data_IF_487811109759
#
_entry.id   IF_487811109759
#
_cell.length_a   1.000
_cell.length_b   1.000
_cell.length_c   1.000
_cell.angle_alpha   90.00
_cell.angle_beta   90.00
_cell.angle_gamma   90.00
#
_symmetry.space_group_name_H-M   'P 1'
#
loop_
_entity.id
_entity.type
_entity.pdbx_description
1 polymer ?
#
# COMPACT_ATOMS: atom_id res chain seq x y z
N UNK A 1 -45.80 75.55 11.91
CA UNK A 1 -46.43 76.24 10.84
C UNK A 1 -45.40 76.33 9.71
N UNK A 2 -45.79 75.78 8.42
CA UNK A 2 -46.49 76.96 7.18
C UNK A 2 -45.14 77.55 6.91
N UNK A 3 -44.97 77.23 5.30
CA UNK A 3 -45.35 76.63 4.22
C UNK A 3 -44.63 76.91 3.07
N UNK A 4 -44.28 76.34 1.91
CA UNK A 4 -43.31 76.99 1.24
C UNK A 4 -43.94 75.86 0.03
N UNK A 5 -44.65 76.29 -1.09
CA UNK A 5 -45.11 75.40 -2.24
C UNK A 5 -44.25 75.92 -3.47
N UNK A 6 -43.81 74.79 -4.60
CA UNK A 6 -44.00 74.54 -5.87
C UNK A 6 -43.45 75.77 -6.60
N UNK A 7 -42.81 75.62 -7.77
CA UNK A 7 -43.08 75.27 -9.01
C UNK A 7 -42.14 74.04 -10.42
N UNK A 8 -42.81 73.42 -11.25
CA UNK A 8 -42.01 72.82 -12.23
C UNK A 8 -42.06 73.82 -13.34
N UNK A 9 -40.94 73.82 -14.73
CA UNK A 9 -41.14 74.14 -15.63
C UNK A 9 -40.70 72.90 -16.38
N UNK A 10 -41.44 72.99 -17.74
CA UNK A 10 -40.88 71.70 -18.32
C UNK A 10 -40.04 72.09 -19.53
N UNK A 11 -38.75 71.26 -19.99
CA UNK A 11 -38.58 71.63 -21.64
C UNK A 11 -39.49 72.08 -22.79
N UNK A 12 -38.28 72.31 -23.67
CA UNK A 12 -38.93 71.41 -25.09
C UNK A 12 -37.12 71.89 -25.98
N UNK A 13 -36.42 70.56 -26.21
CA UNK A 13 -36.47 69.76 -27.52
C UNK A 13 -35.38 70.21 -28.37
N UNK A 14 -34.78 69.89 -28.83
CA UNK A 14 -34.10 69.71 -30.52
C UNK A 14 -32.77 70.04 -30.55
N UNK A 15 -31.96 69.45 -31.46
CA UNK A 15 -32.13 68.26 -32.26
C UNK A 15 -30.88 68.22 -33.08
N UNK A 16 -30.73 66.82 -33.59
CA UNK A 16 -29.46 66.51 -34.99
C UNK A 16 -28.18 66.98 -34.40
N UNK A 17 -27.56 65.53 -34.47
CA UNK A 17 -27.34 64.57 -35.51
C UNK A 17 -25.94 65.14 -36.33
N UNK A 18 -25.01 63.91 -36.03
CA UNK A 18 -23.95 63.68 -37.11
C UNK A 18 -23.19 62.19 -36.89
N UNK A 19 -23.78 61.24 -37.60
CA UNK A 19 -23.24 59.71 -37.61
C UNK A 19 -21.49 60.42 -38.41
N UNK A 20 -20.05 59.50 -38.02
CA UNK A 20 -19.82 58.62 -38.25
C UNK A 20 -18.32 57.81 -39.01
N UNK A 21 -17.48 57.45 -38.32
CA UNK A 21 -16.32 57.23 -39.09
C UNK A 21 -15.87 55.79 -38.63
N UNK A 22 -15.48 54.71 -38.79
CA UNK A 22 -14.59 53.30 -38.19
C UNK A 22 -13.49 53.88 -38.08
N UNK A 23 -12.45 53.70 -37.69
CA UNK A 23 -11.08 52.39 -37.89
C UNK A 23 -10.37 52.84 -36.75
N UNK A 24 -10.28 51.13 -36.18
CA UNK A 24 -8.97 51.30 -35.28
C UNK A 24 -9.09 49.86 -34.02
N UNK A 25 -9.06 48.69 -34.76
CA UNK A 25 -8.95 47.70 -34.10
C UNK A 25 -7.58 47.40 -33.03
N UNK A 26 -7.37 47.26 -31.85
CA UNK A 26 -6.42 46.86 -31.35
C UNK A 26 -6.84 46.01 -30.06
N UNK A 27 -6.96 45.21 -29.76
CA UNK A 27 -7.06 44.01 -28.97
C UNK A 27 -6.28 44.05 -27.79
N UNK A 28 -5.81 43.90 -26.53
CA UNK A 28 -5.71 43.37 -25.49
C UNK A 28 -6.68 42.60 -24.56
N UNK A 29 -6.99 41.64 -24.60
CA UNK A 29 -7.86 40.36 -23.69
C UNK A 29 -6.98 40.19 -22.56
N UNK A 30 -7.17 40.96 -21.42
CA UNK A 30 -6.87 40.59 -20.18
C UNK A 30 -7.40 39.21 -19.86
N UNK A 31 -6.59 38.15 -19.91
CA UNK A 31 -7.12 36.91 -19.51
C UNK A 31 -7.75 36.45 -17.79
N UNK A 32 -8.52 36.44 -17.69
CA UNK A 32 -9.33 36.14 -16.19
C UNK A 32 -8.74 34.50 -16.17
N UNK A 33 -7.58 34.19 -15.50
CA UNK A 33 -6.73 33.07 -15.46
C UNK A 33 -6.69 32.12 -14.06
N UNK A 34 -7.44 32.74 -13.30
CA UNK A 34 -7.46 32.28 -11.77
C UNK A 34 -7.60 30.95 -11.59
N UNK A 35 -6.27 30.20 -12.24
CA UNK A 35 -5.68 28.75 -12.44
C UNK A 35 -6.32 27.94 -11.31
N UNK A 36 -7.17 26.76 -11.56
CA UNK A 36 -7.56 25.50 -10.73
C UNK A 36 -5.99 24.75 -10.43
N UNK A 37 -5.55 25.32 -9.32
CA UNK A 37 -4.08 24.26 -9.39
C UNK A 37 -5.04 23.11 -9.08
N UNK A 38 -5.16 22.33 -9.80
CA UNK A 38 -5.31 20.76 -9.49
C UNK A 38 -3.83 20.15 -8.13
N UNK A 39 -4.40 20.58 -7.18
CA UNK A 39 -4.04 19.67 -6.40
C UNK A 39 -3.41 18.54 -6.43
N UNK A 40 -2.65 18.04 -7.12
CA UNK A 40 -2.36 16.51 -6.69
C UNK A 40 -2.29 16.12 -5.53
N UNK A 41 -3.04 15.28 -5.32
CA UNK A 41 -3.52 14.55 -3.72
C UNK A 41 -2.13 14.21 -4.19
N UNK A 42 -1.00 14.69 -2.83
CA UNK A 42 -0.18 13.86 -2.16
C UNK A 42 -0.69 12.89 -2.22
N UNK A 43 -0.05 11.52 -2.20
CA UNK A 43 -0.45 10.31 -1.69
C UNK A 43 -0.56 10.38 -0.59
N UNK A 44 -1.23 10.59 0.26
CA UNK A 44 -1.03 10.74 2.00
C UNK A 44 -1.13 8.79 1.90
N UNK A 45 0.02 8.23 2.21
CA UNK A 45 0.34 6.76 3.01
C UNK A 45 -0.82 5.96 3.69
N UNK A 46 -2.26 6.06 3.25
CA UNK A 46 -3.12 5.81 4.16
C UNK A 46 -3.15 4.22 4.70
N UNK A 47 -3.48 4.01 5.70
CA UNK A 47 -3.95 2.83 6.19
C UNK A 47 -5.21 2.47 6.33
N UNK A 48 -5.52 0.91 6.82
CA UNK A 48 -6.38 0.27 6.66
C UNK A 48 -7.24 0.87 8.12
N UNK A 49 -6.47 1.45 8.82
CA UNK A 49 -7.25 2.09 10.56
C UNK A 49 -7.81 3.59 10.32
N UNK A 50 -7.60 4.32 8.33
CA UNK A 50 -8.00 5.52 8.32
C UNK A 50 -9.64 4.93 7.64
N UNK A 51 -10.53 3.88 7.98
CA UNK A 51 -11.68 3.90 7.37
C UNK A 51 -11.55 3.92 5.99
N UNK A 52 -11.15 3.29 5.55
CA UNK A 52 -10.94 2.65 3.90
C UNK A 52 -12.41 2.04 3.46
N UNK A 53 -13.33 1.59 3.44
CA UNK A 53 -14.06 1.08 3.26
C UNK A 53 -15.55 1.43 4.22
N UNK A 54 -16.69 1.00 3.31
CA UNK A 54 -17.80 1.36 3.97
C UNK A 54 -18.47 0.04 4.62
N UNK A 55 -19.76 0.35 5.17
CA UNK A 55 -20.29 -1.00 6.05
C UNK A 55 -21.05 -1.96 5.08
N UNK A 56 -22.04 -0.59 3.85
CA UNK A 56 -21.98 -1.51 2.91
C UNK A 56 -21.37 -2.61 2.00
N UNK A 57 -20.09 -1.94 1.89
CA UNK A 57 -19.16 -2.63 1.19
C UNK A 57 -18.70 -3.72 1.50
N UNK A 58 -18.92 -3.79 2.89
CA UNK A 58 -18.45 -4.49 3.85
C UNK A 58 -19.35 -6.65 3.49
N UNK A 59 -20.55 -6.01 3.80
CA UNK A 59 -21.87 -6.27 3.77
C UNK A 59 -22.08 -7.36 2.32
N UNK A 60 -21.88 -6.56 1.21
CA UNK A 60 -21.63 -7.13 -0.20
C UNK A 60 -20.78 -7.84 0.04
N UNK A 61 -19.47 -7.74 0.15
CA UNK A 61 -18.18 -8.78 0.45
C UNK A 61 -18.75 -10.04 1.37
N UNK A 62 -19.10 -9.75 1.92
CA UNK A 62 -19.59 -10.61 2.87
C UNK A 62 -20.49 -12.05 2.39
N UNK A 63 -21.56 -11.49 1.60
CA UNK A 63 -22.00 -12.07 0.47
C UNK A 63 -21.39 -13.01 -0.26
N UNK A 64 -20.12 -12.46 -1.33
CA UNK A 64 -19.49 -12.86 -1.91
C UNK A 64 -18.64 -13.72 -1.26
N UNK A 65 -18.07 -13.91 -0.01
CA UNK A 65 -17.01 -14.61 0.96
C UNK A 65 -18.15 -16.04 1.13
N UNK A 66 -19.18 -15.77 1.30
CA UNK A 66 -19.69 -17.25 1.51
C UNK A 66 -20.25 -18.36 0.71
N UNK A 67 -20.35 -17.23 -0.71
CA UNK A 67 -20.39 -17.65 -2.08
C UNK A 67 -19.28 -18.97 -2.32
N UNK A 68 -18.44 -18.64 -2.34
CA UNK A 68 -17.27 -18.49 -3.01
C UNK A 68 -15.60 -19.10 -2.35
N UNK A 69 -15.50 -18.53 -0.60
CA UNK A 69 -14.58 -18.50 -0.11
C UNK A 69 -14.67 -19.52 1.07
N UNK A 70 -15.88 -19.29 1.66
CA UNK A 70 -15.97 -20.16 2.90
C UNK A 70 -16.05 -21.47 2.87
N UNK A 71 -16.07 -22.58 1.99
CA UNK A 71 -15.32 -24.11 1.92
C UNK A 71 -14.14 -24.04 2.34
N UNK A 72 -13.89 -23.35 2.16
CA UNK A 72 -12.17 -23.31 2.43
C UNK A 72 -11.34 -22.51 4.22
N UNK A 73 -11.98 -21.60 3.99
CA UNK A 73 -11.57 -20.24 4.52
C UNK A 73 -12.38 -20.69 6.58
N UNK A 74 -13.68 -21.17 5.67
CA UNK A 74 -14.29 -21.08 7.41
C UNK A 74 -15.53 -19.94 7.28
N UNK A 75 -16.48 -20.21 7.54
CA UNK A 75 -18.20 -19.28 7.64
C UNK A 75 -17.57 -18.14 8.85
N UNK A 76 -16.55 -18.23 9.55
CA UNK A 76 -16.24 -17.11 10.63
C UNK A 76 -14.71 -16.92 9.75
N UNK A 77 -13.48 -17.13 8.85
CA UNK A 77 -12.91 -16.50 8.28
C UNK A 77 -11.72 -17.57 9.24
N UNK A 78 -11.94 -18.07 10.58
CA UNK A 78 -10.75 -18.94 11.48
C UNK A 78 -9.81 -19.78 10.74
N UNK A 79 -10.16 -20.51 9.03
CA UNK A 79 -9.56 -21.19 8.33
C UNK A 79 -9.82 -22.37 8.21
N UNK A 80 -9.38 -23.78 8.18
CA UNK A 80 -9.46 -24.82 7.83
C UNK A 80 -9.05 -25.24 6.85
N UNK A 81 -9.20 -26.03 5.84
CA UNK A 81 -8.52 -26.62 4.74
C UNK A 81 -7.88 -25.20 3.60
N UNK A 82 -8.08 -24.27 4.27
CA UNK A 82 -7.50 -22.56 3.58
C UNK A 82 -6.63 -22.23 5.03
N UNK A 83 -6.14 -20.68 5.28
CA UNK A 83 -5.38 -20.18 6.17
C UNK A 83 -6.98 -19.56 6.66
N UNK A 84 -6.22 -19.09 7.89
CA UNK A 84 -7.28 -18.05 8.84
C UNK A 84 -7.19 -16.78 7.71
N UNK A 85 -7.87 -16.12 7.86
CA UNK A 85 -7.95 -14.80 7.26
C UNK A 85 -8.40 -13.68 8.41
N UNK A 86 -8.24 -13.99 9.81
CA UNK A 86 -8.65 -13.08 10.69
C UNK A 86 -7.02 -13.05 12.17
N UNK A 87 -7.19 -12.54 12.86
CA UNK A 87 -6.29 -12.52 14.05
C UNK A 87 -4.75 -12.52 13.79
N UNK A 88 -4.24 -13.07 14.55
CA UNK A 88 -3.10 -12.93 14.21
C UNK A 88 -2.06 -13.89 13.15
N UNK A 89 -3.40 -14.71 12.64
CA UNK A 89 -2.22 -14.69 11.53
C UNK A 89 -2.54 -13.62 10.15
N UNK A 90 -3.76 -13.31 10.24
CA UNK A 90 -4.05 -11.64 9.46
C UNK A 90 -2.80 -10.68 9.58
N UNK A 91 -2.48 -10.44 10.54
CA UNK A 91 -2.09 -9.54 11.27
C UNK A 91 0.02 -9.80 10.84
N UNK A 92 0.05 -11.20 10.81
CA UNK A 92 1.18 -11.82 10.24
C UNK A 92 1.86 -11.66 8.82
N UNK A 93 0.44 -12.18 8.31
CA UNK A 93 0.49 -12.61 7.05
C UNK A 93 0.60 -10.89 5.67
N UNK A 94 -0.42 -10.05 6.25
CA UNK A 94 -0.41 -8.56 5.95
C UNK A 94 -0.31 -7.43 6.43
N UNK A 95 0.17 -7.35 7.33
CA UNK A 95 1.12 -5.84 8.01
C UNK A 95 1.89 -5.73 7.24
N UNK A 96 2.12 -4.43 6.67
CA UNK A 96 3.32 -3.88 6.29
C UNK A 96 3.08 -4.23 4.55
N UNK A 97 2.03 -4.97 4.20
CA UNK A 97 1.75 -5.08 2.80
C UNK A 97 0.66 -4.21 2.46
N UNK A 98 0.52 -3.62 1.24
CA UNK A 98 -0.42 -3.26 0.39
C UNK A 98 -1.53 -3.95 0.61
N UNK A 99 -2.75 -3.62 0.15
CA UNK A 99 -4.19 -4.31 0.59
C UNK A 99 -4.13 -4.90 -1.75
N UNK A 100 -3.16 -4.20 -2.45
CA UNK A 100 -2.81 -4.83 -3.53
C UNK A 100 -2.76 -6.29 -3.88
N UNK A 101 -1.80 -6.56 -2.60
CA UNK A 101 -0.95 -7.82 -1.63
C UNK A 101 -2.16 -8.82 -1.78
N UNK A 102 -2.70 -8.27 -0.90
CA UNK A 102 -4.31 -9.20 -1.19
C UNK A 102 -4.71 -9.74 -1.61
N UNK A 103 -5.38 -8.50 -2.90
CA UNK A 103 -6.10 -8.71 -3.83
C UNK A 103 -5.50 -9.88 -5.47
N UNK A 104 -3.94 -9.85 -5.21
CA UNK A 104 -3.49 -10.82 -6.10
C UNK A 104 -3.25 -11.92 -5.34
N UNK A 105 -2.77 -11.61 -4.07
CA UNK A 105 -3.04 -13.64 -3.54
C UNK A 105 -4.69 -14.09 -3.82
N UNK A 106 -5.61 -13.40 -3.16
CA UNK A 106 -7.08 -14.22 -3.28
C UNK A 106 -7.32 -14.27 -5.25
N UNK A 107 -6.36 -13.33 -6.39
CA UNK A 107 -6.78 -14.16 -7.32
C UNK A 107 -6.16 -15.49 -8.08
N UNK A 108 -5.06 -15.69 -6.81
CA UNK A 108 -4.14 -16.99 -7.74
C UNK A 108 -5.31 -17.87 -6.34
N UNK A 109 -6.46 -18.19 -5.99
CA UNK A 109 -7.41 -18.93 -5.40
C UNK A 109 -8.62 -18.83 -5.76
N UNK A 110 -9.02 -20.51 -5.41
CA UNK A 110 -8.61 -21.73 -4.91
C UNK A 110 -7.12 -22.83 -6.00
N UNK A 111 -6.09 -23.17 -5.36
CA UNK A 111 -5.33 -23.66 -6.37
C UNK A 111 -5.58 -24.17 -7.11
N UNK A 112 -4.98 -24.17 -8.65
CA UNK A 112 -5.54 -25.00 -9.70
C UNK A 112 -7.47 -25.07 -9.98
N UNK A 113 -7.93 -24.05 -9.94
CA UNK A 113 -8.91 -23.33 -10.27
C UNK A 113 -9.29 -21.69 -9.74
N UNK A 114 -9.26 -20.62 -10.12
CA UNK A 114 -9.51 -19.71 -9.65
C UNK A 114 -10.70 -19.42 -10.37
N UNK A 115 -12.09 -19.35 -9.45
CA UNK A 115 -12.89 -18.15 -9.35
C UNK A 115 -13.00 -17.05 -10.02
N UNK A 116 -12.58 -16.54 -11.07
CA UNK A 116 -13.08 -15.19 -11.86
C UNK A 116 -14.02 -14.84 -11.77
N UNK A 117 -14.11 -14.06 -10.18
CA UNK A 117 -14.92 -12.56 -9.18
C UNK A 117 -14.30 -11.38 -10.39
N UNK A 118 -15.37 -11.12 -11.19
CA UNK A 118 -14.73 -9.41 -11.21
C UNK A 118 -13.94 -8.51 -9.80
N UNK A 119 -12.82 -7.54 -10.53
CA UNK A 119 -12.20 -7.18 -9.32
C UNK A 119 -13.25 -6.71 -8.92
N UNK A 120 -14.57 -5.80 -8.39
CA UNK A 120 -14.76 -5.19 -7.62
C UNK A 120 -15.80 -5.86 -6.38
N UNK A 121 -16.02 -6.98 -6.49
CA UNK A 121 -16.32 -8.32 -5.96
C UNK A 121 -15.16 -8.90 -5.18
N UNK A 122 -13.75 -8.74 -5.47
CA UNK A 122 -12.56 -9.17 -4.57
C UNK A 122 -12.63 -7.80 -3.71
N UNK A 123 -12.69 -6.64 -4.36
CA UNK A 123 -12.91 -5.15 -3.05
C UNK A 123 -13.52 -5.50 -2.23
N UNK A 124 -14.69 -6.03 -2.45
CA UNK A 124 -15.88 -6.12 -1.53
C UNK A 124 -15.45 -6.87 -0.12
N UNK A 125 -15.15 -8.58 -0.78
CA UNK A 125 -14.33 -9.24 0.14
C UNK A 125 -13.54 -9.09 0.60
N UNK A 126 -12.32 -8.13 0.01
CA UNK A 126 -11.05 -7.43 0.95
C UNK A 126 -12.03 -6.46 2.27
N UNK A 127 -12.67 -5.96 1.73
CA UNK A 127 -13.64 -4.47 2.60
C UNK A 127 -14.55 -5.73 4.22
N UNK A 128 -14.83 -6.90 3.69
CA UNK A 128 -15.86 -7.41 4.74
C UNK A 128 -14.27 -8.36 5.93
N UNK A 129 -13.44 -8.71 4.92
CA UNK A 129 -12.16 -9.65 5.81
C UNK A 129 -11.48 -8.28 6.60
N UNK A 130 -11.30 -7.13 6.09
CA UNK A 130 -11.43 -5.53 7.11
C UNK A 130 -12.03 -5.46 8.28
N UNK A 131 -13.17 -5.88 8.19
CA UNK A 131 -14.36 -5.46 8.97
C UNK A 131 -14.16 -6.90 10.35
N UNK A 132 -14.16 -7.77 9.80
CA UNK A 132 -13.75 -9.31 10.65
C UNK A 132 -12.41 -9.29 11.32
N UNK A 133 -11.41 -8.24 11.06
CA UNK A 133 -10.32 -7.93 11.83
C UNK A 133 -10.43 -6.35 12.77
N UNK A 134 -11.52 -6.38 12.53
CA UNK A 134 -11.93 -4.95 13.11
C UNK A 134 -11.31 -3.50 13.25
N UNK A 135 -11.00 -3.48 11.47
CA UNK A 135 -10.44 -2.14 11.29
C UNK A 135 -11.91 -1.28 11.24
N UNK A 136 -11.58 -0.09 11.34
CA UNK A 136 -13.43 0.90 11.27
C UNK A 136 -13.44 1.27 9.81
N UNK A 137 -14.90 0.95 9.73
CA UNK A 137 -15.49 1.48 8.30
C UNK A 137 -15.45 3.53 8.22
N UNK A 138 -15.09 3.55 7.01
CA UNK A 138 -15.17 5.07 6.18
C UNK A 138 -16.51 5.58 5.83
N UNK A 139 -16.56 6.63 4.92
CA UNK A 139 -17.48 7.26 4.27
C UNK A 139 -17.57 6.81 2.92
N UNK A 140 -16.30 6.55 2.92
CA UNK A 140 -16.36 6.17 1.15
C UNK A 140 -15.96 4.91 0.66
N UNK A 141 -16.50 4.07 -0.34
CA UNK A 141 -16.29 2.76 -0.91
C UNK A 141 -14.61 2.69 -1.18
N UNK A 142 -13.60 1.37 -0.98
CA UNK A 142 -12.87 1.06 -1.18
C UNK A 142 -12.86 0.59 -3.12
N UNK A 143 -12.12 1.31 -3.65
CA UNK A 143 -11.31 1.10 -5.10
C UNK A 143 -10.41 0.45 -4.95
N UNK A 144 -10.10 -0.60 -6.34
CA UNK A 144 -9.47 -1.14 -7.26
C UNK A 144 -8.08 -0.22 -7.31
N UNK A 145 -8.40 0.52 -7.79
CA UNK A 145 -7.43 1.62 -7.97
C UNK A 145 -6.16 1.86 -6.61
N UNK A 146 -7.16 2.08 -5.83
CA UNK A 146 -6.41 2.30 -4.25
C UNK A 146 -5.61 1.38 -4.01
N UNK A 147 -6.06 0.25 -3.91
CA UNK A 147 -4.99 -1.31 -3.40
C UNK A 147 -3.90 -1.30 -3.16
N UNK A 148 -3.49 0.04 -4.02
CA UNK A 148 -1.67 -0.20 -4.09
C UNK A 148 -1.35 0.82 -2.88
N UNK A 149 -2.28 1.87 -2.56
CA UNK A 149 -1.59 2.96 -1.69
C UNK A 149 -2.17 2.95 -0.34
N UNK A 150 -2.98 1.54 0.03
CA UNK A 150 -3.61 1.23 1.00
C UNK A 150 -2.49 -0.05 2.13
N UNK A 151 -1.64 0.58 3.31
CA UNK A 151 -1.22 -0.22 3.54
C UNK A 151 -2.11 -0.93 5.12
N UNK A 152 -2.18 -2.35 5.20
CA UNK A 152 -2.16 -3.22 6.20
C UNK A 152 -1.61 -2.62 7.56
N UNK A 153 -1.96 -2.60 8.46
CA UNK A 153 -1.24 -1.58 9.44
C UNK A 153 -1.89 -2.33 10.72
N UNK A 154 -0.92 -2.79 11.50
CA UNK A 154 -1.00 -3.61 13.06
C UNK A 154 -1.30 -2.75 14.08
N UNK A 155 -1.02 -3.25 15.06
CA UNK A 155 -1.55 -2.74 16.59
C UNK A 155 0.02 -1.92 16.97
N UNK A 156 0.74 -2.19 16.71
CA UNK A 156 2.34 -1.87 16.67
C UNK A 156 2.70 -0.59 16.21
N UNK A 157 1.75 -0.35 15.21
CA UNK A 157 1.91 0.89 14.59
C UNK A 157 2.02 1.12 12.66
N UNK A 158 2.68 2.06 11.90
CA UNK A 158 2.69 1.55 11.10
C UNK A 158 3.98 1.27 10.77
N UNK A 159 4.30 1.22 9.81
CA UNK A 159 5.54 0.15 8.87
C UNK A 159 6.22 -0.94 10.20
N UNK A 160 5.48 -0.84 11.62
CA UNK A 160 6.34 -2.30 12.28
C UNK A 160 6.15 -3.92 11.28
N UNK A 161 6.99 -4.46 11.02
CA UNK A 161 7.08 -5.43 10.43
C UNK A 161 6.90 -6.75 11.95
N UNK A 162 5.69 -7.64 11.98
CA UNK A 162 5.42 -7.97 13.09
C UNK A 162 6.73 -9.41 13.17
N UNK A 163 6.58 -10.22 14.22
CA UNK A 163 7.46 -11.16 14.58
C UNK A 163 6.78 -12.35 13.89
N UNK A 164 7.40 -13.24 12.74
CA UNK A 164 7.01 -13.89 12.10
C UNK A 164 6.80 -13.79 10.58
N UNK A 165 6.80 -12.25 10.17
CA UNK A 165 6.14 -11.62 9.52
C UNK A 165 7.42 -12.35 8.12
N UNK A 166 6.67 -12.91 6.82
CA UNK A 166 8.27 -12.84 5.98
C UNK A 166 8.83 -12.07 5.16
N UNK A 167 9.99 -11.89 5.32
CA UNK A 167 11.09 -10.67 5.38
C UNK A 167 11.66 -10.69 4.20
N UNK A 168 12.55 -9.85 3.18
CA UNK A 168 13.83 -9.58 2.50
C UNK A 168 14.78 -9.27 3.14
N UNK A 169 15.91 -9.41 3.47
CA UNK A 169 17.20 -8.64 3.49
C UNK A 169 18.39 -8.75 2.75
N UNK A 170 18.59 -7.82 2.70
CA UNK A 170 20.33 -7.44 1.69
C UNK A 170 21.34 -7.61 2.47
N UNK A 171 22.43 -8.39 2.28
CA UNK A 171 23.57 -8.30 3.00
C UNK A 171 24.85 -9.20 2.88
N UNK A 172 25.72 -9.00 3.45
CA UNK A 172 26.98 -9.72 3.30
C UNK A 172 26.62 -11.30 4.35
N UNK A 173 26.45 -12.19 3.16
CA UNK A 173 26.42 -13.24 4.24
C UNK A 173 28.09 -13.89 4.60
N UNK A 174 27.72 -14.32 5.73
CA UNK A 174 29.14 -14.76 6.58
C UNK A 174 29.01 -16.10 7.57
N UNK A 175 29.94 -16.28 8.72
CA UNK A 175 29.58 -17.87 9.10
C UNK A 175 30.25 -19.15 8.64
N UNK A 176 29.44 -19.88 9.37
CA UNK A 176 30.32 -21.33 8.96
C UNK A 176 28.70 -22.30 9.07
N UNK A 177 28.86 -23.59 9.49
CA UNK A 177 27.78 -24.75 9.21
C UNK A 177 27.41 -24.70 10.60
N UNK A 178 27.95 -24.01 12.01
CA UNK A 178 27.58 -23.85 12.83
C UNK A 178 26.74 -22.43 13.25
N UNK A 179 26.81 -21.27 13.00
CA UNK A 179 26.19 -20.18 12.63
C UNK A 179 26.18 -19.06 11.55
N UNK A 180 25.03 -18.80 10.70
CA UNK A 180 25.46 -18.19 9.37
C UNK A 180 24.98 -16.95 9.94
N UNK A 181 25.52 -15.88 9.79
CA UNK A 181 25.06 -14.37 9.87
C UNK A 181 24.60 -13.25 8.45
N UNK A 182 23.95 -13.02 8.41
CA UNK A 182 24.26 -11.44 7.65
C UNK A 182 24.58 -10.18 8.51
N UNK A 183 25.54 -9.52 7.58
CA UNK A 183 26.43 -8.38 8.35
C UNK A 183 26.36 -7.06 7.03
N UNK A 184 26.41 -6.16 7.72
CA UNK A 184 26.06 -5.03 6.83
C UNK A 184 24.83 -4.89 6.22
N UNK A 185 23.66 -5.04 6.44
CA UNK A 185 22.71 -5.90 6.54
C UNK A 185 21.68 -4.32 5.94
N UNK A 186 20.82 -4.38 5.30
CA UNK A 186 19.36 -3.65 5.22
C UNK A 186 18.86 -3.83 6.32
N UNK A 187 17.40 -2.94 6.53
CA UNK A 187 16.44 -2.80 7.48
C UNK A 187 15.65 -4.37 6.64
N UNK A 188 14.81 -5.22 7.40
CA UNK A 188 13.86 -6.00 7.18
C UNK A 188 12.70 -5.17 6.34
N UNK A 189 12.37 -5.70 5.09
CA UNK A 189 11.29 -5.83 4.20
C UNK A 189 10.37 -6.50 4.00
N UNK A 190 8.92 -6.15 3.83
CA UNK A 190 8.28 -7.11 3.69
C UNK A 190 8.17 -7.90 2.52
N UNK A 191 7.96 -9.20 2.57
CA UNK A 191 8.41 -10.02 1.15
C UNK A 191 7.09 -10.94 1.00
N UNK A 192 6.44 -10.75 0.01
CA UNK A 192 5.15 -11.49 -0.34
C UNK A 192 5.27 -12.91 -0.41
N UNK A 193 6.52 -13.41 -1.34
CA UNK A 193 6.81 -14.75 -1.54
C UNK A 193 7.82 -14.91 -0.96
N UNK A 194 8.26 -16.43 -1.07
CA UNK A 194 9.41 -17.05 0.50
C UNK A 194 10.23 -17.64 -0.38
N UNK A 195 10.72 -17.64 -1.69
CA UNK A 195 11.43 -17.84 -2.91
C UNK A 195 12.22 -16.48 -3.31
N UNK A 196 13.26 -16.93 -3.88
CA UNK A 196 14.21 -15.89 -4.48
C UNK A 196 13.32 -14.45 -5.25
N UNK A 197 13.71 -13.60 -5.20
CA UNK A 197 13.31 -12.64 -5.80
C UNK A 197 13.55 -12.45 -7.52
N UNK A 198 12.76 -12.16 -8.07
CA UNK A 198 12.87 -12.36 -9.56
C UNK A 198 12.27 -10.66 -10.10
N UNK A 199 12.50 -10.39 -11.82
CA UNK A 199 12.11 -9.33 -12.25
C UNK A 199 12.07 -8.65 -11.59
N UNK A 200 11.18 -7.26 -11.35
CA UNK A 200 11.36 -5.77 -10.74
C UNK A 200 11.64 -6.17 -9.01
N UNK A 201 11.70 -7.47 -8.37
CA UNK A 201 11.68 -7.44 -7.20
C UNK A 201 13.21 -7.45 -6.93
N UNK A 202 13.76 -8.68 -7.82
CA UNK A 202 15.04 -8.83 -8.17
C UNK A 202 16.27 -7.44 -8.18
N UNK A 203 15.77 -6.26 -9.59
CA UNK A 203 16.28 -5.02 -9.34
C UNK A 203 16.20 -4.22 -8.35
N UNK A 204 14.93 -4.03 -7.80
CA UNK A 204 15.07 -3.47 -6.26
C UNK A 204 15.75 -4.05 -5.51
N UNK A 205 15.56 -5.31 -4.89
CA UNK A 205 16.77 -5.95 -4.12
C UNK A 205 18.37 -5.73 -4.88
N UNK A 206 19.11 -5.67 -5.99
CA UNK A 206 20.09 -5.35 -6.30
C UNK A 206 20.35 -3.96 -5.60
N UNK A 207 19.48 -2.95 -5.95
CA UNK A 207 19.74 -1.80 -5.50
C UNK A 207 19.91 -1.14 -4.66
N UNK A 208 19.62 -2.11 -3.39
CA UNK A 208 19.05 -1.72 -1.91
C UNK A 208 20.86 -1.31 -1.80
N UNK A 209 21.43 -0.01 -0.85
CA UNK A 209 22.27 0.35 -0.49
C UNK A 209 22.37 -0.56 1.13
N UNK A 210 23.13 -1.07 1.60
CA UNK A 210 23.64 -1.65 2.92
C UNK A 210 23.79 -1.14 3.56
N UNK A 211 23.50 -1.51 4.80
CA UNK A 211 22.94 -0.40 6.22
C UNK A 211 24.05 -1.43 7.28
N UNK A 212 23.61 -0.97 8.35
CA UNK A 212 24.24 -1.21 9.71
C UNK A 212 24.06 -2.54 10.03
N UNK A 213 22.62 -3.01 9.94
CA UNK A 213 22.03 -3.91 10.72
C UNK A 213 22.71 -5.36 10.37
N UNK A 214 22.35 -6.52 11.55
CA UNK A 214 22.67 -7.64 11.44
C UNK A 214 21.72 -8.59 11.81
N UNK A 215 21.82 -10.13 11.23
CA UNK A 215 20.65 -10.77 11.60
C UNK A 215 21.85 -12.46 11.47
N UNK A 216 21.00 -13.10 12.68
CA UNK A 216 21.41 -14.47 12.69
C UNK A 216 20.02 -15.38 11.56
N UNK A 217 21.00 -16.10 11.02
CA UNK A 217 19.99 -17.10 10.07
C UNK A 217 19.83 -18.16 10.71
N UNK A 218 18.87 -18.70 10.71
CA UNK A 218 18.50 -20.17 11.41
C UNK A 218 17.97 -20.87 10.55
N UNK A 219 18.08 -22.65 10.41
CA UNK A 219 17.68 -23.36 9.26
C UNK A 219 18.01 -23.25 8.04
N UNK A 220 18.78 -22.99 8.17
CA UNK A 220 19.85 -22.52 6.80
C UNK A 220 19.36 -24.00 5.57
N UNK A 221 18.81 -24.05 4.85
CA UNK A 221 18.57 -24.82 3.59
C UNK A 221 18.22 -24.65 1.85
N UNK A 222 19.17 -24.89 1.31
CA UNK A 222 20.41 -25.67 0.69
C UNK A 222 21.57 -24.59 2.23
N UNK A 223 22.46 -25.51 2.06
CA UNK A 223 24.01 -25.15 2.86
C UNK A 223 23.86 -23.80 1.52
N UNK A 224 24.53 -22.33 2.28
CA UNK A 224 24.69 -21.51 1.95
C UNK A 224 25.99 -21.33 1.13
N UNK A 225 27.30 -21.59 1.82
CA UNK A 225 28.80 -22.18 2.01
C UNK A 225 29.14 -21.69 0.51
N UNK A 226 28.72 -21.91 -0.60
CA UNK A 226 28.91 -21.61 -1.73
C UNK A 226 28.74 -20.05 -2.07
N UNK A 227 28.05 -19.07 -0.87
CA UNK A 227 28.23 -17.59 -1.22
C UNK A 227 28.61 -17.01 -0.03
N UNK A 228 29.66 -17.52 1.18
CA UNK A 228 30.15 -17.60 2.00
C UNK A 228 30.86 -16.19 1.51
N UNK A 229 30.80 -14.63 2.02
CA UNK A 229 31.52 -13.40 1.33
C UNK A 229 30.53 -12.66 0.15
N UNK A 230 30.13 -13.26 0.09
CA UNK A 230 29.00 -12.76 -1.22
C UNK A 230 28.04 -11.58 -0.70
N UNK A 231 27.64 -10.85 -1.46
CA UNK A 231 26.21 -10.12 -1.06
C UNK A 231 24.76 -10.84 -1.63
N UNK A 232 24.13 -10.90 -0.32
CA UNK A 232 23.34 -11.87 -0.97
C UNK A 232 21.94 -11.48 -0.11
N UNK A 233 20.89 -11.70 -0.67
CA UNK A 233 19.48 -11.37 -0.38
C UNK A 233 18.59 -12.49 0.05
N UNK A 234 18.53 -12.45 1.21
CA UNK A 234 17.93 -13.54 2.22
C UNK A 234 16.79 -13.39 2.50
N UNK A 235 15.71 -14.24 2.12
CA UNK A 235 14.22 -14.11 2.72
C UNK A 235 14.10 -15.40 3.52
N UNK A 236 13.38 -14.89 4.61
CA UNK A 236 13.02 -15.52 5.52
C UNK A 236 11.75 -15.26 6.88
N UNK A 237 11.67 -15.91 7.63
CA UNK A 237 10.62 -15.49 8.68
C UNK A 237 11.12 -14.68 9.76
N UNK A 238 10.69 -13.04 10.09
CA UNK A 238 11.50 -12.70 10.88
C UNK A 238 11.61 -13.00 12.04
N UNK A 239 12.54 -12.88 13.15
CA UNK A 239 12.17 -13.67 14.61
C UNK A 239 13.29 -12.75 15.44
N UNK A 240 12.25 -11.35 16.11
CA UNK A 240 12.52 -10.43 16.83
C UNK A 240 13.43 -11.10 17.74
N UNK A 241 14.84 -10.24 18.60
CA UNK A 241 15.17 -10.48 19.47
C UNK A 241 14.13 -9.98 20.80
N UNK A 242 13.37 -10.54 21.48
CA UNK A 242 12.94 -10.15 22.86
C UNK A 242 13.76 -9.31 23.56
N UNK A 243 14.81 -10.08 23.79
CA UNK A 243 15.93 -9.39 25.18
C UNK A 243 16.70 -7.89 24.73
N UNK A 244 16.77 -7.87 23.52
CA UNK A 244 16.95 -6.44 23.08
C UNK A 244 18.57 -6.45 23.27
N UNK A 245 19.59 -8.06 23.38
CA UNK A 245 21.23 -8.02 23.25
C UNK A 245 21.51 -8.21 22.55
N UNK A 246 20.55 -9.06 21.33
CA UNK A 246 21.07 -9.16 20.57
C UNK A 246 20.42 -8.64 19.07
N UNK A 247 21.01 -9.44 17.64
CA UNK A 247 20.01 -9.05 16.56
C UNK A 247 18.90 -9.90 16.49
N UNK A 248 18.40 -9.58 15.92
CA UNK A 248 16.99 -10.76 15.20
C UNK A 248 17.66 -11.20 14.41
N UNK A 249 16.81 -12.61 14.20
CA UNK A 249 16.81 -13.91 13.64
C UNK A 249 16.05 -13.98 12.58
N UNK A 250 16.51 -15.15 11.36
CA UNK A 250 15.35 -14.96 10.07
C UNK A 250 15.93 -16.51 10.32
N UNK A 251 14.61 -17.20 10.08
CA UNK A 251 13.98 -18.92 9.72
C UNK A 251 14.44 -18.57 7.84
N UNK A 252 14.98 -19.11 7.58
CA UNK A 252 15.54 -18.87 6.14
C UNK A 252 14.41 -19.84 5.51
N UNK A 253 13.98 -19.00 4.19
CA UNK A 253 13.33 -19.51 3.43
C UNK A 253 14.10 -19.67 1.79
N UNK A 254 14.87 -18.76 1.39
CA UNK A 254 15.94 -18.91 0.48
C UNK A 254 16.96 -17.86 0.39
N UNK A 255 17.97 -18.08 -0.42
CA UNK A 255 19.33 -17.42 -0.47
C UNK A 255 19.16 -17.00 -1.77
N UNK A 256 19.86 -15.97 -2.17
CA UNK A 256 20.17 -15.65 -3.34
C UNK A 256 21.54 -14.96 -3.58
N UNK A 257 22.44 -15.16 -4.13
CA UNK A 257 23.76 -14.15 -4.44
C UNK A 257 23.24 -13.03 -5.34
N UNK A 258 23.54 -12.28 -5.17
CA UNK A 258 23.20 -10.87 -5.77
C UNK A 258 24.87 -10.46 -6.27
N UNK A 259 25.92 -10.90 -5.63
CA UNK A 259 26.89 -10.46 -6.15
C UNK A 259 27.97 -11.17 -5.25
N UNK A 260 28.94 -11.77 -6.27
CA UNK A 260 30.34 -12.32 -5.21
C UNK A 260 31.12 -11.87 -4.29
N UNK A 261 31.34 -10.52 -4.20
CA UNK A 261 31.84 -9.88 -3.23
C UNK A 261 30.85 -8.89 -2.33
N UNK A 262 30.93 -8.73 -0.85
CA UNK A 262 30.18 -7.73 -0.71
C UNK A 262 30.34 -6.71 0.24
N UNK A 263 30.60 -5.53 -0.58
CA UNK A 263 31.76 -4.38 -0.81
C UNK A 263 30.57 -3.17 -0.43
N UNK A 264 30.60 -2.45 0.67
CA UNK A 264 29.86 -1.10 1.21
C UNK A 264 29.45 -0.41 0.07
#
# INVERSE_FOLDING_TARGET
>A
MVAGTRRRTLDPRGDLMARSLRWGLAMAVAAVGSGWAATAAQDQDRTVKDGVYSTEQAVRGRTNYETTCLRCHGADLSGGAGRSLTGDVFVRDWTGLTLDRLFERMQSMPPGASENLAGDAYVDIISYVLERNGYPAGAGELSLASLTSITVEGEDGPGVVPNYALVRVVGCLGGDASQWTLSNATAEERSPEPGPSVGDDLVAAQAKPLSDQNYVLMYVFPSPEAYAGHRVETKGLLIRDESGDGPDSLNVTSILSLAEACTP
#
